data_IF_958789656470
#
_entry.id   IF_958789656470
#
_cell.length_a   1.000
_cell.length_b   1.000
_cell.length_c   1.000
_cell.angle_alpha   90.00
_cell.angle_beta   90.00
_cell.angle_gamma   90.00
#
_symmetry.space_group_name_H-M   'P 1'
#
loop_
_entity.id
_entity.type
_entity.pdbx_description
1 polymer ?
#
# COMPACT_ATOMS: atom_id res chain seq x y z
N UNK A 1 2.26 -3.66 -25.40
CA UNK A 1 2.20 -4.48 -24.00
C UNK A 1 2.17 -3.74 -22.82
N UNK A 2 1.61 -4.07 -22.35
CA UNK A 2 1.56 -3.47 -20.61
C UNK A 2 2.06 -4.58 -19.73
N UNK A 3 2.88 -4.05 -18.60
CA UNK A 3 3.27 -5.17 -17.52
C UNK A 3 3.24 -4.79 -16.52
N UNK A 4 2.71 -5.20 -15.19
CA UNK A 4 2.98 -4.35 -14.12
C UNK A 4 3.44 -5.48 -12.57
N UNK A 5 4.05 -5.04 -11.63
CA UNK A 5 4.38 -6.10 -10.54
C UNK A 5 2.66 -6.12 -9.60
N UNK A 6 3.00 -6.67 -8.87
CA UNK A 6 1.60 -7.07 -7.59
C UNK A 6 2.03 -7.92 -6.67
N UNK A 7 1.81 -7.62 -5.50
CA UNK A 7 1.92 -8.66 -3.93
C UNK A 7 0.68 -9.02 -3.65
N UNK A 8 -0.46 -7.92 -2.78
CA UNK A 8 -1.75 -8.72 -2.91
C UNK A 8 -2.67 -8.96 -3.87
N UNK A 9 -2.34 -8.79 -5.51
CA UNK A 9 -2.97 -9.45 -6.45
C UNK A 9 -3.65 -8.06 -7.05
N UNK A 10 -4.06 -7.19 -6.21
CA UNK A 10 -5.09 -6.28 -6.30
C UNK A 10 -4.85 -5.17 -7.49
N UNK A 11 -3.35 -4.78 -7.98
CA UNK A 11 -2.73 -3.77 -8.62
C UNK A 11 -2.56 -4.46 -10.09
N UNK A 12 -2.67 -6.17 -10.02
CA UNK A 12 -2.37 -7.10 -11.13
C UNK A 12 -3.63 -6.76 -11.89
N UNK A 13 -5.29 -7.37 -10.89
CA UNK A 13 -6.09 -7.24 -11.78
C UNK A 13 -6.68 -6.03 -11.89
N UNK A 14 -6.45 -5.02 -11.44
CA UNK A 14 -6.69 -3.56 -12.16
C UNK A 14 -6.42 -3.23 -13.44
N UNK A 15 -4.88 -3.74 -13.42
CA UNK A 15 -4.03 -3.73 -14.64
C UNK A 15 -4.64 -4.60 -15.88
N UNK A 16 -4.83 -5.95 -15.32
CA UNK A 16 -5.34 -6.90 -16.01
C UNK A 16 -6.84 -6.38 -16.80
N UNK A 17 -7.71 -5.47 -15.87
CA UNK A 17 -8.86 -5.52 -16.13
C UNK A 17 -8.58 -4.43 -17.31
N UNK A 18 -7.80 -2.84 -17.64
CA UNK A 18 -7.92 -2.04 -18.10
C UNK A 18 -7.45 -2.71 -19.00
N UNK A 19 -6.72 -3.47 -19.20
CA UNK A 19 -5.97 -4.13 -20.23
C UNK A 19 -6.96 -4.76 -21.51
N UNK A 20 -7.81 -6.06 -20.48
CA UNK A 20 -8.53 -6.74 -21.22
C UNK A 20 -9.96 -5.72 -22.01
N UNK A 21 -10.08 -4.52 -21.53
CA UNK A 21 -10.74 -3.74 -22.11
C UNK A 21 -10.72 -2.62 -23.07
N UNK A 22 -9.42 -3.00 -23.05
CA UNK A 22 -8.41 -1.69 -24.19
C UNK A 22 -7.81 -2.73 -25.27
N UNK A 23 -7.73 -4.24 -25.39
CA UNK A 23 -7.49 -5.26 -26.16
C UNK A 23 -6.00 -5.26 -26.63
N UNK A 24 -5.16 -4.99 -24.82
CA UNK A 24 -3.53 -4.96 -25.08
C UNK A 24 -3.38 -6.07 -24.02
N UNK A 25 -2.10 -6.61 -24.57
CA UNK A 25 -1.48 -8.24 -24.11
C UNK A 25 -1.11 -7.67 -22.58
N UNK A 26 -1.25 -7.97 -21.61
CA UNK A 26 -1.52 -7.90 -20.50
C UNK A 26 -0.13 -8.62 -19.90
N UNK A 27 0.98 -8.46 -19.14
CA UNK A 27 2.27 -9.58 -18.17
C UNK A 27 2.00 -8.73 -16.81
N UNK A 28 1.52 -10.26 -15.87
CA UNK A 28 1.83 -9.10 -14.21
C UNK A 28 3.14 -10.43 -13.71
N UNK A 29 3.70 -9.69 -13.15
CA UNK A 29 5.23 -10.21 -12.12
C UNK A 29 4.27 -10.37 -10.78
N UNK A 30 4.47 -11.65 -10.24
CA UNK A 30 3.93 -11.42 -8.73
C UNK A 30 4.89 -13.00 -8.26
N UNK A 31 5.16 -12.37 -7.21
CA UNK A 31 6.27 -13.32 -6.20
C UNK A 31 5.60 -14.45 -5.83
N UNK A 32 6.67 -15.64 -6.06
CA UNK A 32 5.37 -17.53 -5.97
C UNK A 32 4.67 -17.37 -4.59
N UNK A 33 5.70 -16.68 -3.56
CA UNK A 33 4.69 -16.87 -2.01
C UNK A 33 3.28 -16.16 -2.31
N UNK A 34 3.15 -15.08 -3.21
CA UNK A 34 1.91 -14.07 -3.40
C UNK A 34 1.06 -15.06 -4.13
N UNK A 35 1.39 -15.37 -4.99
CA UNK A 35 0.51 -16.33 -6.11
C UNK A 35 -0.26 -17.41 -5.18
N UNK A 36 0.51 -18.01 -4.24
CA UNK A 36 -0.28 -19.25 -3.29
C UNK A 36 -0.60 -18.38 -2.02
N UNK A 37 -0.68 -17.39 -1.75
CA UNK A 37 -1.61 -16.65 -0.41
C UNK A 37 -2.50 -16.13 -0.98
N UNK A 38 -2.54 -15.53 -2.73
CA UNK A 38 -3.52 -14.69 -3.20
C UNK A 38 -4.09 -15.15 -4.17
N UNK A 39 -4.51 -16.12 -3.75
CA UNK A 39 -4.99 -17.45 -5.35
C UNK A 39 -6.12 -17.06 -6.30
N UNK A 40 -6.98 -16.48 -5.76
CA UNK A 40 -8.23 -15.77 -5.70
C UNK A 40 -7.99 -14.70 -6.77
N UNK A 41 -7.19 -13.56 -6.66
CA UNK A 41 -7.05 -12.39 -7.60
C UNK A 41 -5.86 -12.90 -8.95
N UNK A 42 -5.16 -14.08 -9.12
CA UNK A 42 -4.45 -14.91 -10.03
C UNK A 42 -5.30 -15.39 -10.79
N UNK A 43 -6.37 -16.19 -10.17
CA UNK A 43 -7.32 -17.12 -10.98
C UNK A 43 -7.98 -15.59 -11.84
N UNK A 44 -8.35 -14.38 -11.05
CA UNK A 44 -9.22 -13.31 -11.75
C UNK A 44 -8.10 -12.80 -13.06
N UNK A 45 -6.63 -12.56 -12.53
CA UNK A 45 -6.08 -12.17 -13.74
C UNK A 45 -5.66 -13.47 -14.91
N UNK A 46 -5.92 -14.07 -14.65
CA UNK A 46 -5.63 -15.53 -15.82
C UNK A 46 -7.04 -15.34 -16.93
N UNK A 47 -8.71 -15.14 -15.87
CA UNK A 47 -9.91 -15.15 -15.97
C UNK A 47 -9.69 -13.70 -17.25
N UNK A 48 -9.37 -12.96 -17.05
CA UNK A 48 -8.89 -11.40 -17.93
C UNK A 48 -8.33 -11.15 -18.54
N UNK A 49 -7.66 -12.49 -18.52
CA UNK A 49 -6.53 -12.94 -20.40
C UNK A 49 -4.86 -12.15 -19.94
N UNK A 50 -4.42 -12.17 -18.69
CA UNK A 50 -2.94 -11.77 -18.27
C UNK A 50 -2.59 -12.57 -18.44
N UNK A 51 -1.40 -12.78 -18.78
CA UNK A 51 0.10 -13.53 -18.26
C UNK A 51 0.78 -13.13 -17.12
N UNK A 52 0.30 -14.44 -15.72
CA UNK A 52 1.12 -14.74 -14.52
C UNK A 52 2.03 -14.85 -14.50
N UNK A 53 3.16 -13.78 -13.96
CA UNK A 53 4.84 -14.41 -14.44
C UNK A 53 5.15 -14.87 -12.87
N UNK A 54 5.90 -16.13 -12.30
CA UNK A 54 6.11 -16.04 -11.04
C UNK A 54 7.29 -15.03 -10.99
N UNK A 55 7.48 -14.63 -9.37
CA UNK A 55 8.90 -14.51 -9.04
C UNK A 55 9.65 -15.01 -8.42
N UNK A 56 10.68 -16.12 -8.50
CA UNK A 56 11.22 -17.02 -8.15
C UNK A 56 12.52 -16.76 -7.33
N UNK A 57 13.09 -15.82 -7.34
CA UNK A 57 14.00 -15.37 -7.04
C UNK A 57 14.08 -14.74 -5.47
N UNK A 58 14.81 -14.36 -4.72
CA UNK A 58 15.13 -13.67 -3.32
C UNK A 58 13.82 -14.12 -2.12
N UNK A 59 12.94 -13.17 -1.36
CA UNK A 59 11.74 -13.93 -0.85
C UNK A 59 10.48 -13.86 -1.63
N UNK A 60 10.78 -13.81 -2.94
CA UNK A 60 9.15 -14.39 -3.74
C UNK A 60 8.59 -13.34 -3.12
N UNK A 61 8.36 -12.31 -2.94
CA UNK A 61 7.28 -11.49 -2.39
C UNK A 61 7.30 -10.18 -3.56
N UNK A 62 6.37 -9.12 -3.02
CA UNK A 62 6.57 -7.73 -3.84
C UNK A 62 7.49 -7.28 -4.37
N UNK A 63 8.88 -6.75 -3.43
CA UNK A 63 9.90 -6.98 -4.25
C UNK A 63 11.03 -7.43 -5.22
N UNK A 64 10.47 -8.49 -5.64
CA UNK A 64 11.01 -9.23 -6.22
C UNK A 64 9.97 -9.51 -7.75
N UNK A 65 8.58 -9.43 -7.74
CA UNK A 65 7.80 -8.98 -8.87
C UNK A 65 8.39 -7.73 -9.42
N UNK A 66 9.02 -7.05 -8.32
CA UNK A 66 9.03 -5.21 -8.78
C UNK A 66 10.27 -5.49 -9.54
N UNK A 67 11.28 -6.37 -8.94
CA UNK A 67 12.62 -6.63 -9.84
C UNK A 67 12.14 -7.06 -11.20
N UNK A 68 11.05 -8.29 -11.44
CA UNK A 68 11.50 -8.58 -12.57
C UNK A 68 10.52 -7.83 -13.37
N UNK A 69 9.60 -6.89 -13.12
CA UNK A 69 8.74 -6.26 -14.40
C UNK A 69 9.91 -5.31 -14.45
N UNK A 70 10.85 -4.64 -13.63
CA UNK A 70 11.70 -3.33 -14.07
C UNK A 70 12.85 -4.16 -15.12
N UNK A 71 13.12 -5.34 -14.72
CA UNK A 71 13.70 -6.63 -15.90
C UNK A 71 13.46 -6.41 -17.47
N UNK A 72 11.82 -6.96 -16.94
CA UNK A 72 11.39 -6.68 -18.68
C UNK A 72 11.61 -5.86 -19.29
N UNK A 73 10.75 -4.52 -18.55
CA UNK A 73 11.05 -3.16 -19.00
C UNK A 73 12.24 -2.70 -19.65
N UNK A 74 13.29 -3.13 -19.07
CA UNK A 74 14.99 -2.64 -19.48
C UNK A 74 15.05 -3.75 -20.93
N UNK A 75 14.21 -4.47 -20.93
CA UNK A 75 14.96 -5.30 -22.28
C UNK A 75 13.90 -5.40 -23.21
N UNK A 76 12.76 -4.74 -23.10
CA UNK A 76 11.41 -4.23 -23.73
C UNK A 76 11.00 -3.31 -23.94
N UNK A 77 11.99 -2.08 -24.02
CA UNK A 77 11.17 -0.37 -23.82
C UNK A 77 10.35 0.34 -24.86
N UNK A 78 10.29 -0.07 -26.35
CA UNK A 78 9.92 0.35 -27.50
C UNK A 78 8.63 0.19 -27.38
N UNK A 79 8.05 -1.08 -26.91
CA UNK A 79 6.48 -1.39 -27.07
C UNK A 79 5.65 -1.70 -25.86
N UNK A 80 6.47 -1.79 -24.83
CA UNK A 80 6.27 -2.25 -23.25
C UNK A 80 5.87 -0.82 -22.43
N UNK A 81 5.34 -0.70 -21.64
CA UNK A 81 4.44 0.28 -21.08
C UNK A 81 4.57 -0.62 -19.39
N UNK A 82 5.39 0.01 -18.47
CA UNK A 82 5.26 -0.59 -17.47
C UNK A 82 4.41 0.62 -16.19
N UNK A 83 3.34 -0.32 -15.87
CA UNK A 83 2.09 0.47 -14.63
C UNK A 83 2.74 0.24 -13.31
N UNK A 84 3.45 0.53 -13.05
CA UNK A 84 3.99 0.10 -11.30
C UNK A 84 2.69 0.85 -10.36
N UNK A 85 2.39 0.12 -9.63
CA UNK A 85 1.38 0.09 -8.74
C UNK A 85 1.57 0.79 -7.59
N UNK A 86 2.08 1.56 -7.31
CA UNK A 86 2.89 2.96 -6.33
C UNK A 86 3.28 4.22 -6.66
N UNK A 87 3.47 4.71 -5.51
CA UNK A 87 4.22 6.40 -5.48
C UNK A 87 5.29 6.19 -4.92
N UNK A 88 6.04 4.54 -5.81
CA UNK A 88 7.36 4.39 -5.62
C UNK A 88 7.82 4.46 -7.45
N UNK A 89 9.33 4.08 -7.08
CA UNK A 89 9.82 4.01 -8.45
C UNK A 89 10.80 5.50 -8.89
N UNK A 90 11.40 5.78 -9.86
CA UNK A 90 11.92 7.02 -10.80
C UNK A 90 10.73 7.88 -11.03
N UNK A 91 11.04 8.81 -10.65
CA UNK A 91 10.23 10.08 -11.49
C UNK A 91 10.45 9.48 -13.08
N UNK A 92 8.69 10.15 -13.87
CA UNK A 92 7.24 10.48 -13.06
C UNK A 92 6.76 9.68 -11.76
N UNK A 93 7.27 8.49 -11.71
CA UNK A 93 6.08 7.32 -11.09
C UNK A 93 5.31 8.16 -9.88
N UNK A 94 6.16 8.27 -8.96
CA UNK A 94 5.63 9.06 -7.39
C UNK A 94 4.73 10.27 -8.13
N UNK A 95 5.12 10.74 -8.58
CA UNK A 95 3.93 12.33 -9.26
C UNK A 95 3.14 11.65 -10.02
N UNK A 96 3.27 11.10 -10.92
CA UNK A 96 1.54 10.77 -11.70
C UNK A 96 1.38 9.66 -11.03
N UNK A 97 1.52 8.86 -9.69
CA UNK A 97 0.68 8.42 -9.43
C UNK A 97 0.00 8.66 -8.07
N UNK A 98 0.22 9.68 -7.79
CA UNK A 98 0.04 10.49 -6.21
C UNK A 98 -0.76 11.57 -7.34
N UNK A 99 -1.13 12.24 -8.58
CA UNK A 99 -1.93 12.57 -9.24
C UNK A 99 -3.51 12.12 -9.56
N UNK A 100 -2.92 11.22 -9.89
CA UNK A 100 -4.13 10.01 -10.28
C UNK A 100 -5.02 9.56 -9.25
N UNK A 101 -3.99 9.55 -7.87
CA UNK A 101 -5.01 9.12 -6.77
C UNK A 101 -5.47 10.11 -6.02
N UNK A 102 -5.09 11.64 -6.44
CA UNK A 102 -5.78 12.62 -5.65
C UNK A 102 -7.28 12.93 -5.65
N UNK A 103 -7.84 11.99 -6.38
CA UNK A 103 -9.00 11.63 -7.03
C UNK A 103 -9.51 11.67 -5.22
N UNK A 104 -9.49 10.94 -4.68
CA UNK A 104 -10.03 10.18 -3.34
C UNK A 104 -9.82 11.40 -2.37
N UNK A 105 -8.37 12.11 -2.28
CA UNK A 105 -8.54 13.50 -1.28
C UNK A 105 -9.80 14.58 -1.81
N UNK A 106 -9.69 14.59 -2.84
CA UNK A 106 -10.88 16.00 -3.77
C UNK A 106 -11.91 15.40 -3.29
N UNK A 107 -12.45 14.10 -3.46
CA UNK A 107 -13.32 13.50 -3.06
C UNK A 107 -13.85 14.13 -1.55
N UNK A 108 -13.04 13.54 -0.47
CA UNK A 108 -13.54 14.09 0.34
C UNK A 108 -13.42 15.02 1.27
N UNK A 109 -12.81 15.79 0.48
CA UNK A 109 -13.07 17.39 0.42
C UNK A 109 -14.27 17.69 0.14
N UNK A 110 -15.11 17.67 -0.67
CA UNK A 110 -16.48 17.89 -1.38
C UNK A 110 -17.68 16.74 -0.49
N UNK A 111 -16.85 15.78 -0.01
CA UNK A 111 -17.96 14.89 1.50
C UNK A 111 -17.82 15.86 1.98
N UNK A 112 -16.95 16.49 2.91
CA UNK A 112 -16.62 16.49 4.54
C UNK A 112 -17.34 18.25 4.17
N UNK A 113 -17.31 19.07 3.33
CA UNK A 113 -18.26 20.15 3.23
C UNK A 113 -19.87 19.89 3.21
N UNK A 114 -20.61 19.11 2.64
CA UNK A 114 -21.53 18.71 2.31
C UNK A 114 -22.10 17.96 4.12
N UNK A 115 -21.67 17.51 4.69
CA UNK A 115 -21.67 16.23 5.49
C UNK A 115 -21.50 17.68 7.09
N UNK A 116 -20.16 17.71 7.11
CA UNK A 116 -19.69 18.67 8.57
C UNK A 116 -19.17 20.10 7.99
N UNK A 117 -20.16 20.41 7.15
CA UNK A 117 -19.83 22.21 6.83
C UNK A 117 -18.55 22.72 6.30
N UNK A 118 -17.46 21.55 6.53
CA UNK A 118 -16.09 21.87 6.79
C UNK A 118 -15.27 21.09 5.89
N UNK A 119 -14.18 21.29 4.69
CA UNK A 119 -13.55 20.55 3.70
C UNK A 119 -12.50 19.88 4.21
N UNK A 120 -11.98 20.64 5.74
CA UNK A 120 -10.47 20.12 6.67
C UNK A 120 -10.75 19.35 7.61
N UNK A 121 -10.91 18.32 7.84
CA UNK A 121 -11.12 17.29 9.07
C UNK A 121 -10.10 17.58 10.09
N UNK A 122 -10.04 17.14 11.39
CA UNK A 122 -8.85 17.41 11.86
C UNK A 122 -7.70 16.47 11.99
N UNK A 123 -8.34 15.05 11.27
CA UNK A 123 -7.12 14.16 10.93
C UNK A 123 -7.52 13.43 9.06
N UNK A 124 -6.19 13.06 9.00
CA UNK A 124 -6.58 12.01 7.74
C UNK A 124 -5.47 10.80 8.15
N UNK A 125 -6.28 9.88 7.82
CA UNK A 125 -5.62 8.68 8.31
C UNK A 125 -5.85 7.38 6.92
N UNK A 126 -4.29 6.79 6.62
CA UNK A 126 -4.33 5.68 5.80
C UNK A 126 -2.64 5.15 5.79
N UNK A 127 -2.76 3.60 5.42
CA UNK A 127 -1.97 2.57 5.46
C UNK A 127 -1.09 2.99 4.22
N UNK A 128 0.25 2.87 4.83
CA UNK A 128 1.72 3.21 3.39
C UNK A 128 2.32 1.78 4.01
N UNK A 129 2.04 1.45 3.07
CA UNK A 129 3.34 -0.04 2.13
C UNK A 129 3.69 1.27 0.89
N UNK A 130 3.66 1.00 -0.10
CA UNK A 130 3.94 2.15 -1.20
C UNK A 130 3.45 3.40 -0.71
N UNK A 131 2.31 3.23 -0.87
CA UNK A 131 1.67 4.43 -0.24
C UNK A 131 1.17 5.21 -1.58
N UNK A 132 0.58 4.89 -1.87
CA UNK A 132 -0.24 5.36 -3.43
C UNK A 132 -1.91 5.93 -2.73
N UNK A 133 -2.15 4.91 -1.90
CA UNK A 133 -3.95 5.19 -1.41
C UNK A 133 -3.55 6.23 -0.46
N UNK A 134 -2.66 6.65 0.21
CA UNK A 134 -2.47 7.61 1.35
C UNK A 134 -1.68 8.80 0.67
N UNK A 135 -0.34 8.69 -0.36
CA UNK A 135 -0.88 9.92 -1.11
C UNK A 135 -2.07 10.69 -1.92
N UNK A 136 -3.05 9.66 -2.25
CA UNK A 136 -3.87 10.20 -2.57
C UNK A 136 -5.12 11.26 -2.12
N UNK A 137 -5.35 11.00 -0.62
CA UNK A 137 -6.07 10.95 0.27
C UNK A 137 -5.44 12.03 1.07
N UNK A 138 -4.25 12.56 0.83
CA UNK A 138 -3.27 13.27 1.57
C UNK A 138 -3.05 14.73 0.52
N UNK A 139 -3.43 14.16 -0.24
CA UNK A 139 -2.45 15.10 -1.73
C UNK A 139 -3.14 16.52 -1.54
N UNK A 140 -4.77 16.47 -1.60
CA UNK A 140 -5.11 18.39 -0.95
C UNK A 140 -4.73 18.89 0.48
N UNK A 141 -4.26 18.49 1.14
CA UNK A 141 -3.99 18.62 2.42
C UNK A 141 -2.43 18.56 3.10
N UNK A 142 -1.68 18.46 2.03
CA UNK A 142 -0.24 18.36 2.06
C UNK A 142 0.18 19.54 2.67
N UNK A 143 -0.26 20.59 2.30
CA UNK A 143 0.32 22.22 2.48
C UNK A 143 -0.81 23.13 4.01
N UNK A 144 -1.73 22.43 4.09
CA UNK A 144 -2.74 22.95 4.89
C UNK A 144 -1.94 22.00 6.38
N UNK A 145 -1.90 22.89 7.53
CA UNK A 145 -1.09 22.46 8.33
C UNK A 145 -1.71 22.23 9.48
N UNK A 146 -3.31 22.45 9.47
CA UNK A 146 -4.30 22.94 10.27
C UNK A 146 -4.87 21.07 10.38
N UNK A 147 -5.06 20.39 9.13
CA UNK A 147 -5.04 18.95 9.07
C UNK A 147 -3.42 17.79 9.32
N UNK A 148 -4.20 17.14 10.39
CA UNK A 148 -3.31 16.19 10.72
C UNK A 148 -3.11 15.00 9.68
N UNK A 149 -1.49 15.10 9.31
CA UNK A 149 -1.49 13.44 8.69
C UNK A 149 -1.17 12.00 9.41
N UNK A 150 -1.77 11.20 9.43
CA UNK A 150 -1.26 9.89 9.67
C UNK A 150 -1.27 8.72 9.01
N UNK A 151 0.31 8.63 9.19
CA UNK A 151 0.73 7.60 7.94
C UNK A 151 0.96 6.39 8.65
N UNK A 152 0.24 5.24 8.70
CA UNK A 152 0.26 3.62 9.21
C UNK A 152 1.10 2.71 8.13
N UNK A 153 2.27 1.67 9.21
CA UNK A 153 3.34 1.27 8.36
C UNK A 153 2.95 -0.13 9.04
N UNK A 154 2.89 -1.26 8.67
CA UNK A 154 2.88 -2.53 9.23
C UNK A 154 4.30 -2.93 9.86
N UNK A 155 4.27 -3.02 11.34
CA UNK A 155 5.24 -3.48 12.55
C UNK A 155 5.66 -4.89 12.28
N UNK A 156 4.62 -5.74 11.03
CA UNK A 156 4.38 -7.16 11.63
C UNK A 156 3.92 -7.86 12.59
N UNK A 157 5.75 -8.30 13.37
CA UNK A 157 5.19 -9.40 14.57
C UNK A 157 5.76 -8.31 15.80
N UNK A 158 6.66 -7.13 15.55
CA UNK A 158 6.68 -6.08 16.03
C UNK A 158 7.84 -5.25 15.52
N UNK A 159 8.59 -3.98 15.63
CA UNK A 159 9.71 -3.55 14.93
C UNK A 159 10.59 -4.30 15.64
N UNK A 160 10.80 -4.73 16.77
CA UNK A 160 12.03 -5.11 17.58
C UNK A 160 12.36 -6.97 17.00
N UNK A 161 11.31 -7.41 16.55
CA UNK A 161 11.11 -8.80 16.26
C UNK A 161 12.07 -9.18 15.23
N UNK A 162 12.64 -8.23 14.50
CA UNK A 162 13.38 -8.74 12.92
C UNK A 162 12.22 -8.86 11.85
N UNK A 163 11.40 -9.32 11.82
CA UNK A 163 10.16 -9.50 11.13
C UNK A 163 9.04 -8.26 11.13
N UNK A 164 9.04 -7.41 10.44
CA UNK A 164 8.35 -5.67 10.37
C UNK A 164 8.40 -5.21 8.89
N UNK A 165 7.71 -4.62 8.85
CA UNK A 165 7.77 -3.22 7.31
C UNK A 165 7.65 -2.28 7.75
N UNK A 166 7.77 -1.65 9.01
CA UNK A 166 8.00 -0.41 9.76
C UNK A 166 9.28 0.61 9.11
N UNK A 167 9.02 0.88 8.23
CA UNK A 167 9.87 2.06 7.61
C UNK A 167 10.60 3.03 7.97
N UNK A 168 9.56 3.69 8.77
CA UNK A 168 9.98 5.09 9.17
C UNK A 168 10.52 5.30 10.69
N UNK A 169 10.65 3.32 10.87
CA UNK A 169 11.41 3.20 12.41
C UNK A 169 12.80 2.40 12.06
N UNK A 170 12.44 1.83 11.23
CA UNK A 170 13.62 0.45 10.52
C UNK A 170 14.48 0.91 9.52
N UNK A 171 13.94 1.86 9.08
CA UNK A 171 14.93 2.75 7.70
C UNK A 171 15.76 3.59 7.70
N UNK A 172 16.05 3.68 6.41
CA UNK A 172 16.93 4.81 6.49
C UNK A 172 16.96 5.05 4.94
N UNK A 173 17.90 6.19 4.42
CA UNK A 173 17.77 7.00 3.55
C UNK A 173 18.81 6.15 2.53
N UNK A 174 18.38 5.46 1.50
CA UNK A 174 18.82 5.00 0.38
C UNK A 174 18.25 5.25 -1.14
N UNK A 175 18.92 4.03 -2.10
CA UNK A 175 18.43 3.85 -3.39
C UNK A 175 17.68 2.60 -3.39
N UNK A 176 16.46 2.41 -3.67
CA UNK A 176 15.91 1.11 -4.43
C UNK A 176 14.61 2.04 -5.44
N UNK A 177 14.66 0.88 -6.40
CA UNK A 177 13.75 0.27 -7.73
C UNK A 177 13.88 2.17 -8.66
N UNK A 178 14.92 2.59 -8.28
CA UNK A 178 15.40 3.80 -9.13
C UNK A 178 14.69 5.24 -8.36
N UNK A 179 14.56 5.07 -7.04
CA UNK A 179 13.99 6.20 -6.63
C UNK A 179 14.74 6.73 -4.90
N UNK A 180 15.25 7.73 -4.50
CA UNK A 180 16.00 8.04 -3.11
C UNK A 180 14.76 8.32 -2.61
N UNK A 181 14.89 7.09 -0.90
CA UNK A 181 13.72 7.20 0.04
C UNK A 181 13.86 6.33 0.93
N UNK A 182 13.53 6.83 2.30
CA UNK A 182 13.51 6.09 3.24
C UNK A 182 13.05 4.20 2.58
N UNK A 183 14.49 3.12 2.75
CA UNK A 183 13.78 1.81 2.78
C UNK A 183 14.89 1.24 4.17
N UNK A 184 14.39 -0.43 4.49
CA UNK A 184 15.36 -1.04 5.07
C UNK A 184 15.94 -1.60 5.15
N UNK A 185 17.23 -1.39 5.31
CA UNK A 185 18.64 -2.28 4.93
C UNK A 185 19.49 -2.43 5.94
N UNK A 186 20.44 -2.92 5.55
CA UNK A 186 21.57 -3.68 6.45
C UNK A 186 22.83 -2.62 6.74
N UNK A 187 23.73 -3.15 7.09
CA UNK A 187 24.94 -1.89 7.70
C UNK A 187 25.41 -1.47 5.95
N UNK A 188 25.81 -2.62 5.76
CA UNK A 188 26.70 -2.76 4.01
C UNK A 188 25.44 -1.62 3.03
N UNK A 189 24.09 -1.72 2.97
CA UNK A 189 23.44 -1.51 1.88
C UNK A 189 22.51 -2.46 1.35
N UNK A 190 22.67 -3.41 1.95
CA UNK A 190 21.84 -4.62 0.95
C UNK A 190 20.27 -4.21 1.94
N UNK A 191 19.32 -4.74 0.80
CA UNK A 191 18.18 -4.94 1.36
C UNK A 191 17.76 -5.31 2.12
N UNK A 192 16.99 -5.52 3.47
CA UNK A 192 16.18 -5.87 4.24
C UNK A 192 14.93 -6.64 4.34
N UNK A 193 14.98 -7.71 3.87
CA UNK A 193 13.25 -8.43 3.72
C UNK A 193 11.98 -8.11 4.59
N UNK A 194 11.39 -7.49 4.09
CA UNK A 194 10.13 -7.05 4.93
C UNK A 194 9.19 -8.13 5.33
N UNK A 195 8.43 -7.66 6.38
CA UNK A 195 7.48 -8.61 6.82
C UNK A 195 5.65 -7.85 7.44
N UNK A 196 4.91 -8.20 6.97
CA UNK A 196 3.82 -8.45 7.58
C UNK A 196 2.96 -9.16 7.19
N UNK A 197 1.82 -9.39 8.06
CA UNK A 197 0.83 -10.51 7.47
C UNK A 197 -0.27 -10.12 6.28
N UNK A 198 0.24 -8.49 6.35
CA UNK A 198 -0.67 -7.73 5.15
C UNK A 198 0.04 -7.70 3.94
N UNK A 199 0.31 -8.85 2.75
CA UNK A 199 0.72 -8.12 1.41
C UNK A 199 0.97 -6.70 0.55
N UNK A 200 -0.20 -6.14 0.92
CA UNK A 200 -0.06 -4.54 0.55
C UNK A 200 1.00 -4.05 1.23
N UNK A 201 1.60 -3.87 2.22
CA UNK A 201 2.10 -3.44 3.28
C UNK A 201 3.34 -4.15 3.27
N UNK A 202 3.86 -5.69 2.68
CA UNK A 202 4.62 -5.92 2.87
C UNK A 202 6.05 -5.71 2.03
N UNK A 203 6.64 -4.09 1.93
CA UNK A 203 7.38 -3.64 1.02
C UNK A 203 8.54 -3.00 1.77
N UNK A 204 9.65 -2.90 1.81
CA UNK A 204 10.97 -2.04 2.31
C UNK A 204 11.28 -1.78 2.60
N UNK A 205 10.60 -0.11 1.42
CA UNK A 205 10.87 0.90 1.81
C UNK A 205 9.17 2.03 1.53
N UNK A 206 9.32 2.94 1.66
CA UNK A 206 8.21 3.73 0.96
C UNK A 206 8.29 4.77 -0.34
N UNK A 207 7.78 5.44 -0.80
CA UNK A 207 7.29 6.65 -1.56
C UNK A 207 7.67 7.27 -1.22
N UNK A 208 8.80 8.32 -1.69
CA UNK A 208 9.79 9.51 -1.70
C UNK A 208 9.06 10.75 -1.07
N UNK A 209 7.29 11.00 -1.64
CA UNK A 209 7.01 12.03 -0.78
C UNK A 209 6.11 11.49 0.63
N UNK A 210 6.02 10.29 1.44
CA UNK A 210 6.11 9.66 2.27
C UNK A 210 7.11 10.02 3.37
N UNK A 211 8.88 9.64 2.67
CA UNK A 211 9.88 10.29 2.99
C UNK A 211 10.04 11.39 3.08
N UNK A 212 9.37 12.32 2.61
CA UNK A 212 9.75 13.74 2.81
C UNK A 212 8.63 14.35 3.89
N UNK A 213 7.34 13.50 4.14
CA UNK A 213 6.62 13.70 5.14
C UNK A 213 7.06 13.27 6.49
N UNK A 214 7.81 12.47 6.00
CA UNK A 214 8.23 12.04 7.81
C UNK A 214 9.55 13.04 8.19
N UNK A 215 10.32 13.22 7.21
CA UNK A 215 11.76 13.83 7.32
C UNK A 215 11.29 15.34 7.47
N UNK A 216 10.24 15.85 7.59
CA UNK A 216 10.14 17.25 7.57
C UNK A 216 9.14 17.47 8.80
N UNK A 217 8.53 16.37 9.72
CA UNK A 217 7.38 16.38 10.25
C UNK A 217 6.22 16.53 10.02
N UNK A 218 5.84 16.93 8.78
CA UNK A 218 4.42 17.07 8.39
C UNK A 218 3.80 15.68 8.51
N UNK A 219 3.86 14.86 8.30
CA UNK A 219 3.04 13.94 8.63
C UNK A 219 3.75 12.89 9.99
N UNK A 220 2.94 12.58 10.48
CA UNK A 220 2.92 11.23 11.59
C UNK A 220 3.06 10.00 11.27
N UNK A 221 3.97 9.20 11.72
CA UNK A 221 4.53 8.12 11.17
C UNK A 221 4.07 6.79 12.62
N UNK A 222 2.80 5.82 12.59
CA UNK A 222 2.63 4.95 13.45
C UNK A 222 2.97 3.49 12.97
N UNK A 223 3.77 2.58 13.94
CA UNK A 223 3.55 1.24 13.36
C UNK A 223 2.75 0.43 14.14
N UNK A 224 2.07 -0.30 13.13
CA UNK A 224 0.71 -1.51 13.85
C UNK A 224 1.11 -2.50 13.79
N UNK A 225 0.90 -3.61 14.99
CA UNK A 225 1.41 -4.57 14.49
C UNK A 225 0.19 -5.99 14.31
N UNK A 226 0.71 -7.13 13.51
CA UNK A 226 -0.29 -7.95 12.45
C UNK A 226 -1.25 -8.35 13.49
N UNK A 227 -1.27 -8.28 14.88
CA UNK A 227 -2.39 -8.80 15.92
C UNK A 227 -3.02 -7.42 16.05
N UNK A 228 -2.77 -6.43 16.01
CA UNK A 228 -3.68 -4.98 16.37
C UNK A 228 -4.11 -5.11 15.26
N UNK A 229 -3.63 -4.99 14.00
CA UNK A 229 -4.18 -4.88 12.55
C UNK A 229 -5.51 -6.05 12.99
N UNK A 230 -5.44 -7.18 12.69
CA UNK A 230 -6.27 -8.50 12.77
C UNK A 230 -7.71 -8.40 13.41
N UNK A 231 -7.46 -7.60 14.74
CA UNK A 231 -8.50 -7.60 15.62
C UNK A 231 -9.26 -6.03 15.18
N UNK A 232 -8.65 -4.91 14.68
CA UNK A 232 -9.54 -4.41 14.20
C UNK A 232 -10.44 -4.65 13.00
N UNK A 233 -9.53 -5.42 12.07
CA UNK A 233 -10.44 -6.12 10.94
C UNK A 233 -11.83 -6.55 10.95
N UNK A 234 -11.59 -7.31 12.44
CA UNK A 234 -12.54 -7.94 13.54
C UNK A 234 -13.72 -7.05 14.05
N UNK A 235 -13.41 -6.66 14.56
CA UNK A 235 -14.07 -5.35 15.23
C UNK A 235 -14.69 -4.66 14.23
N UNK A 236 -14.17 -4.00 13.25
CA UNK A 236 -14.59 -2.89 12.31
C UNK A 236 -15.78 -4.34 11.42
N UNK A 237 -15.73 -5.32 11.02
CA UNK A 237 -16.75 -6.46 10.40
C UNK A 237 -18.21 -6.35 11.58
N UNK A 238 -17.40 -6.27 12.50
CA UNK A 238 -18.95 -6.33 13.82
C UNK A 238 -19.14 -5.20 14.11
N UNK A 239 -19.20 -4.08 14.34
CA UNK A 239 -19.36 -3.15 14.27
C UNK A 239 -20.48 -2.39 13.13
N UNK A 240 -19.72 -2.19 12.02
CA UNK A 240 -19.91 -1.33 11.00
C UNK A 240 -20.31 -2.50 9.81
N UNK A 241 -20.38 -3.93 10.24
CA UNK A 241 -20.93 -4.37 8.86
C UNK A 241 -19.86 -4.50 7.63
N UNK A 242 -18.39 -4.13 7.88
CA UNK A 242 -17.40 -4.07 6.36
C UNK A 242 -16.15 -4.70 6.99
N UNK A 243 -16.22 -5.75 5.96
CA UNK A 243 -15.33 -6.66 5.77
C UNK A 243 -13.95 -5.79 5.32
N UNK A 244 -12.92 -5.65 5.90
CA UNK A 244 -11.60 -4.17 5.14
C UNK A 244 -10.87 -5.48 4.50
N UNK A 245 -10.22 -5.08 3.92
CA UNK A 245 -8.25 -5.17 3.73
C UNK A 245 -7.66 -5.12 4.45
N UNK A 246 -7.39 -6.30 5.24
CA UNK A 246 -5.96 -5.81 6.25
C UNK A 246 -5.18 -5.05 6.48
N UNK A 247 -4.97 -4.03 5.05
CA UNK A 247 -3.87 -3.14 5.00
C UNK A 247 -5.12 -1.94 5.77
N UNK A 248 -6.25 -1.60 5.12
CA UNK A 248 -7.62 -1.00 5.78
C UNK A 248 -7.05 -1.17 7.18
N UNK A 249 -7.40 -2.46 7.40
CA UNK A 249 -7.30 -2.72 8.91
C UNK A 249 -6.26 -2.13 10.00
N UNK A 250 -5.06 -1.99 9.38
CA UNK A 250 -4.18 -1.47 10.09
C UNK A 250 -4.24 0.32 10.19
N UNK A 251 -4.80 0.97 9.50
CA UNK A 251 -4.81 2.15 9.18
C UNK A 251 -6.25 2.57 10.73
N UNK A 252 -7.18 1.50 10.71
CA UNK A 252 -8.22 1.46 11.80
C UNK A 252 -7.65 1.15 12.96
N UNK A 253 -6.65 0.39 13.48
CA UNK A 253 -5.75 0.36 14.56
C UNK A 253 -5.04 1.25 15.30
N UNK A 254 -5.04 2.58 14.77
CA UNK A 254 -4.45 3.60 14.97
C UNK A 254 -5.69 4.13 16.44
N UNK A 255 -6.87 3.80 16.05
CA UNK A 255 -7.74 4.67 17.20
C UNK A 255 -7.33 3.93 18.56
N UNK A 256 -6.57 2.76 18.69
CA UNK A 256 -5.89 2.38 20.22
C UNK A 256 -4.44 3.12 20.79
N UNK A 257 -3.75 3.55 19.77
CA UNK A 257 -2.88 4.27 19.59
C UNK A 257 -2.69 5.21 20.08
N UNK A 258 -3.81 6.83 19.37
CA UNK A 258 -4.14 7.87 19.54
C UNK A 258 -5.46 8.26 20.43
N UNK A 259 -5.03 9.37 21.33
CA UNK A 259 -6.40 9.65 22.03
C UNK A 259 -6.81 11.08 21.20
N UNK A 260 -7.98 10.88 20.25
CA UNK A 260 -8.91 11.89 19.82
C UNK A 260 -9.36 12.59 20.63
N UNK A 261 -10.07 13.91 20.21
CA UNK A 261 -11.31 14.39 21.73
C UNK A 261 -12.76 14.33 20.72
N UNK A 262 -13.58 14.76 21.32
CA UNK A 262 -14.83 13.98 21.02
C UNK A 262 -15.09 14.83 19.84
N UNK A 263 -14.99 15.62 19.52
CA UNK A 263 -15.04 16.74 18.55
C UNK A 263 -14.29 17.16 17.26
N UNK A 264 -13.59 15.73 16.95
CA UNK A 264 -12.58 15.58 16.10
C UNK A 264 -12.95 15.17 15.19
N UNK A 265 -12.80 15.55 13.89
CA UNK A 265 -13.49 15.08 12.44
C UNK A 265 -12.24 13.95 12.28
N UNK A 266 -12.46 13.01 12.21
CA UNK A 266 -11.27 12.04 11.70
C UNK A 266 -11.63 11.37 10.39
N UNK A 267 -10.95 11.08 9.41
CA UNK A 267 -11.42 10.45 7.98
C UNK A 267 -9.78 9.46 7.50
N UNK A 268 -10.81 7.92 7.75
CA UNK A 268 -9.83 6.99 6.99
C UNK A 268 -10.30 6.71 5.84
N UNK A 269 -8.79 6.30 5.24
CA UNK A 269 -8.81 6.08 3.87
C UNK A 269 -9.36 4.51 3.59
N UNK A 270 -10.29 3.62 3.50
CA UNK A 270 -11.30 2.32 3.56
C UNK A 270 -10.44 2.11 2.11
N UNK A 271 -9.07 1.39 2.19
CA UNK A 271 -8.22 1.30 0.96
C UNK A 271 -8.74 -0.01 0.20
N UNK A 272 -9.17 -0.85 0.82
CA UNK A 272 -9.54 -1.78 0.13
C UNK A 272 -10.83 -2.96 0.71
N UNK A 273 -11.48 -3.74 -0.16
CA UNK A 273 -12.12 -4.33 0.55
C UNK A 273 -11.59 -5.91 1.40
N UNK A 274 -11.92 -6.63 2.03
CA UNK A 274 -11.53 -7.75 2.58
C UNK A 274 -11.97 -9.04 1.75
N UNK A 275 -12.55 -9.36 0.88
CA UNK A 275 -12.47 -10.42 0.00
C UNK A 275 -11.44 -11.19 0.02
N UNK A 276 -10.21 -10.16 -0.76
CA UNK A 276 -8.81 -11.66 -0.80
C UNK A 276 -8.06 -12.26 0.40
N UNK A 277 -8.93 -11.23 1.49
CA UNK A 277 -7.97 -11.85 2.76
C UNK A 277 -9.00 -12.55 3.24
N UNK A 278 -9.88 -13.35 3.25
CA UNK A 278 -10.99 -14.52 4.01
C UNK A 278 -10.14 -15.34 4.10
N UNK A 279 -9.59 -15.78 3.63
CA UNK A 279 -8.55 -17.06 3.81
C UNK A 279 -7.51 -17.20 4.94
N UNK A 280 -6.65 -15.93 5.15
CA UNK A 280 -5.93 -15.12 6.31
C UNK A 280 -6.89 -14.92 7.42
N UNK A 281 -7.84 -14.28 7.11
CA UNK A 281 -9.10 -14.06 8.54
C UNK A 281 -9.93 -15.30 9.36
N UNK A 282 -9.81 -16.61 8.12
CA UNK A 282 -10.31 -17.87 8.49
C UNK A 282 -9.49 -18.75 9.41
N UNK A 283 -8.20 -18.37 8.75
CA UNK A 283 -6.87 -19.31 9.76
C UNK A 283 -6.29 -18.92 10.46
N UNK A 284 -6.84 -17.05 10.80
CA UNK A 284 -5.59 -16.55 12.22
C UNK A 284 -7.34 -16.93 13.28
N UNK A 285 -7.86 -16.95 13.15
CA UNK A 285 -9.75 -16.53 14.38
C UNK A 285 -9.58 -17.63 14.09
N UNK A 286 -9.11 -18.74 13.13
CA UNK A 286 -10.14 -20.19 13.57
C UNK A 286 -11.31 -20.41 13.62
N UNK A 287 -11.96 -19.27 12.06
CA UNK A 287 -13.58 -19.04 12.00
C UNK A 287 -13.69 -20.72 11.36
#
# INVERSE_FOLDING_TARGET
RIIAETGAGQHGVATATVCALMGVKCIISMGEVDITRQAPNVARMKMLGAEVRPAICGSKTLKDATNEAIRDWINNPIDTHYIIGSVVGPHPYPDMVARFQSVIGNEVKNQLTKIEGNENPNYVIACVGGGSNAAGIFYPYLDNKKVKIICVEAAGKGIDSGESAATSVLGKEGIIHGSKTLLMQTADGQITEPYSISAGLDYPGIGPMHANLYRSGRGQFISIDDKDAMEWGLNLSRMEGIIPAIETSHAFAVLDKIKFLKDDVIVFNCSGRGDKDLGTYIDYFKL
#
